data_IF_677354526360
#
_entry.id   IF_677354526360
#
_cell.length_a   1.000
_cell.length_b   1.000
_cell.length_c   1.000
_cell.angle_alpha   90.00
_cell.angle_beta   90.00
_cell.angle_gamma   90.00
#
_symmetry.space_group_name_H-M   'P 1'
#
loop_
_entity.id
_entity.type
_entity.pdbx_description
1 polymer ?
#
# COMPACT_ATOMS: atom_id res chain seq x y z
N UNK A 1 -17.18 24.01 7.37
CA UNK A 1 -16.66 24.05 6.09
C UNK A 1 -15.98 22.83 5.58
N UNK A 2 -16.11 22.82 4.21
CA UNK A 2 -15.35 21.05 3.84
C UNK A 2 -13.76 21.55 3.44
N UNK A 3 -13.87 21.11 4.93
CA UNK A 3 -11.87 20.84 4.76
C UNK A 3 -11.60 20.55 3.29
N UNK A 4 -11.86 19.60 2.63
CA UNK A 4 -11.29 19.31 1.34
C UNK A 4 -12.22 19.31 0.43
N UNK A 5 -11.73 20.31 -0.78
CA UNK A 5 -12.46 20.53 -2.08
C UNK A 5 -12.43 19.23 -2.82
N UNK A 6 -13.23 19.25 -3.99
CA UNK A 6 -12.78 18.41 -5.07
C UNK A 6 -11.66 18.33 -5.85
N UNK A 7 -11.20 19.45 -6.42
CA UNK A 7 -10.12 19.73 -6.79
C UNK A 7 -8.66 19.29 -5.64
N UNK A 8 -8.69 19.49 -4.50
CA UNK A 8 -7.65 18.93 -3.45
C UNK A 8 -7.83 17.28 -3.63
N UNK A 9 -9.18 16.76 -3.63
CA UNK A 9 -9.09 15.38 -3.53
C UNK A 9 -8.48 14.82 -5.08
N UNK A 10 -8.62 15.71 -6.04
CA UNK A 10 -7.77 15.25 -7.51
C UNK A 10 -6.21 15.91 -7.22
N UNK A 11 -5.76 16.82 -6.81
CA UNK A 11 -4.39 17.36 -6.66
C UNK A 11 -4.12 16.16 -5.74
N UNK A 12 -4.40 15.46 -4.68
CA UNK A 12 -3.97 14.15 -4.08
C UNK A 12 -3.84 13.16 -4.83
N UNK A 13 -4.61 12.79 -5.31
CA UNK A 13 -5.13 11.53 -6.42
C UNK A 13 -3.71 11.48 -7.57
N UNK A 14 -3.58 12.80 -7.98
CA UNK A 14 -2.89 13.66 -9.12
C UNK A 14 -1.17 13.46 -8.64
N UNK A 15 -0.98 13.53 -7.65
CA UNK A 15 0.35 13.52 -6.89
C UNK A 15 0.90 12.39 -6.64
N UNK A 16 -0.09 11.44 -6.38
CA UNK A 16 -0.01 10.19 -5.89
C UNK A 16 0.33 9.18 -7.14
N UNK A 17 -0.57 9.35 -7.82
CA UNK A 17 -0.51 8.78 -9.17
C UNK A 17 0.94 8.66 -9.58
N UNK A 18 1.51 10.25 -9.84
CA UNK A 18 2.36 10.89 -10.76
C UNK A 18 3.83 9.82 -10.06
N UNK A 19 3.72 10.27 -8.73
CA UNK A 19 4.72 9.69 -7.89
C UNK A 19 5.35 7.66 -8.19
N UNK A 20 3.91 7.47 -8.00
CA UNK A 20 3.70 5.91 -7.78
C UNK A 20 4.41 5.37 -9.65
N UNK A 21 3.79 6.28 -10.39
CA UNK A 21 4.49 5.48 -12.21
C UNK A 21 5.94 6.04 -12.06
N UNK A 22 6.23 7.21 -11.12
CA UNK A 22 8.28 7.84 -11.67
C UNK A 22 8.68 6.52 -11.33
N UNK A 23 8.42 5.93 -9.88
CA UNK A 23 9.40 5.06 -9.29
C UNK A 23 9.17 3.63 -9.55
N UNK A 24 7.67 3.35 -10.16
CA UNK A 24 7.25 2.26 -11.05
C UNK A 24 8.29 2.14 -12.21
N UNK A 25 8.48 2.81 -13.26
CA UNK A 25 9.40 3.16 -14.29
C UNK A 25 10.93 2.84 -13.47
N UNK A 26 11.38 3.42 -12.54
CA UNK A 26 12.32 3.30 -12.29
C UNK A 26 12.91 1.93 -11.55
N UNK A 27 11.52 1.25 -11.36
CA UNK A 27 11.55 0.04 -10.62
C UNK A 27 12.30 0.19 -8.95
N UNK A 28 12.04 1.40 -8.55
CA UNK A 28 11.86 1.39 -6.74
C UNK A 28 10.55 1.18 -6.23
N UNK A 29 10.51 0.14 -5.57
CA UNK A 29 9.25 -0.66 -5.14
C UNK A 29 8.99 0.63 -3.86
N UNK A 30 8.06 1.48 -3.89
CA UNK A 30 7.72 2.61 -3.34
C UNK A 30 6.29 1.85 -2.80
N UNK A 31 5.90 2.53 -1.55
CA UNK A 31 4.39 2.48 -0.92
C UNK A 31 3.52 3.40 -1.35
N UNK A 32 2.15 2.80 -2.20
CA UNK A 32 1.40 3.55 -2.82
C UNK A 32 0.40 4.21 -1.83
N UNK A 33 0.07 3.56 -0.22
CA UNK A 33 -0.20 4.08 0.57
C UNK A 33 0.18 5.70 1.32
N UNK A 34 2.00 5.55 1.18
CA UNK A 34 2.77 6.38 1.46
C UNK A 34 2.40 7.54 0.65
N UNK A 35 2.56 8.07 -1.03
CA UNK A 35 2.10 8.32 -1.59
C UNK A 35 0.98 9.37 -1.71
N UNK A 36 0.01 8.38 -1.65
CA UNK A 36 -1.60 8.58 -1.20
C UNK A 36 -1.29 9.76 0.27
N UNK A 37 -1.19 9.10 0.93
CA UNK A 37 -1.32 10.22 2.24
C UNK A 37 -0.17 11.30 2.20
N UNK A 38 0.79 11.71 1.74
CA UNK A 38 1.77 12.67 1.28
C UNK A 38 0.70 13.51 0.83
N UNK A 39 0.56 12.74 -0.41
CA UNK A 39 -0.84 13.83 -1.52
C UNK A 39 -1.80 14.26 -1.01
N UNK A 40 -2.37 13.71 -0.29
CA UNK A 40 -3.45 14.55 0.83
C UNK A 40 -3.35 15.00 1.88
N UNK A 41 -2.20 15.12 2.34
CA UNK A 41 -1.64 16.15 3.40
C UNK A 41 -0.92 17.30 2.73
N UNK A 42 -0.08 17.23 1.10
CA UNK A 42 0.45 18.63 0.52
C UNK A 42 -1.25 18.94 -0.57
N UNK A 43 -2.11 18.28 -0.44
CA UNK A 43 -3.18 18.99 -1.03
C UNK A 43 -4.22 19.40 -0.37
N UNK A 44 -4.26 19.36 0.55
CA UNK A 44 -4.90 19.84 1.89
C UNK A 44 -4.19 21.48 2.32
N UNK A 45 -2.74 21.90 2.55
CA UNK A 45 -1.95 22.46 2.68
C UNK A 45 -2.16 23.07 1.57
N UNK A 46 -2.41 23.01 0.42
CA UNK A 46 -2.37 23.94 -1.17
C UNK A 46 -3.37 24.46 -1.03
N UNK A 47 -4.72 23.41 -0.72
CA UNK A 47 -5.87 24.09 -0.56
C UNK A 47 -6.12 25.15 0.40
N UNK A 48 -5.67 25.39 1.83
CA UNK A 48 -5.58 25.90 3.10
C UNK A 48 -4.81 27.22 2.63
N UNK A 49 -3.83 27.48 1.78
CA UNK A 49 -2.78 28.09 1.47
C UNK A 49 -3.69 29.14 0.78
N UNK A 50 -4.59 28.56 -0.35
CA UNK A 50 -5.76 28.66 -1.08
C UNK A 50 -6.85 29.85 -0.24
N UNK A 51 -7.39 29.26 0.34
CA UNK A 51 -8.36 29.37 1.54
C UNK A 51 -8.46 30.73 2.49
N UNK A 52 -6.83 31.02 2.50
CA UNK A 52 -5.74 31.34 3.43
C UNK A 52 -6.53 30.36 5.14
N UNK A 53 -6.61 29.42 5.50
CA UNK A 53 -6.64 28.94 6.44
C UNK A 53 -5.09 28.02 6.89
N UNK A 54 -5.31 28.28 8.09
CA UNK A 54 -3.72 27.25 8.83
C UNK A 54 -3.51 26.04 8.25
N UNK A 55 -2.59 25.35 9.44
CA UNK A 55 -2.38 23.97 9.63
C UNK A 55 -3.30 23.23 10.48
N UNK A 56 -4.33 23.97 10.97
CA UNK A 56 -5.24 23.47 11.52
C UNK A 56 -6.53 22.31 10.11
N UNK A 57 -6.00 22.73 9.33
CA UNK A 57 -6.77 21.68 8.27
C UNK A 57 -6.28 20.31 8.52
N UNK A 58 -5.19 20.27 9.14
CA UNK A 58 -4.65 18.64 8.87
C UNK A 58 -4.71 17.89 10.26
N UNK A 59 -5.85 17.07 10.48
CA UNK A 59 -6.47 16.21 11.51
C UNK A 59 -5.28 14.76 11.57
N UNK A 60 -3.75 15.56 13.00
CA UNK A 60 -3.14 14.79 12.81
C UNK A 60 -3.40 13.45 14.18
N UNK A 61 -4.68 13.53 14.62
CA UNK A 61 -5.27 12.47 15.53
C UNK A 61 -5.28 10.81 14.38
N UNK A 62 -5.76 11.28 13.47
CA UNK A 62 -5.88 10.15 12.09
C UNK A 62 -4.40 9.42 11.29
N UNK A 63 -3.82 11.09 11.34
CA UNK A 63 -2.49 11.26 10.09
C UNK A 63 -1.40 10.15 11.16
N UNK A 64 -1.71 10.69 12.33
CA UNK A 64 0.32 10.66 13.06
C UNK A 64 0.10 8.85 13.13
N UNK A 65 -0.85 8.45 13.93
CA UNK A 65 -1.05 6.53 13.49
C UNK A 65 -0.76 5.99 12.55
N UNK A 66 -1.48 6.75 11.10
CA UNK A 66 -1.40 6.05 9.99
C UNK A 66 0.36 6.04 9.61
N UNK A 67 0.79 7.13 9.61
CA UNK A 67 2.46 7.36 9.19
C UNK A 67 2.79 6.27 10.08
N UNK A 68 2.82 6.06 11.46
CA UNK A 68 3.58 5.24 12.32
C UNK A 68 3.78 3.96 12.05
N UNK A 69 2.60 3.57 11.57
CA UNK A 69 2.28 2.33 11.61
C UNK A 69 3.26 2.06 10.03
N UNK A 70 2.92 2.98 9.23
CA UNK A 70 3.49 2.22 7.54
C UNK A 70 4.98 2.55 8.07
N UNK A 71 5.77 3.08 8.57
CA UNK A 71 7.03 3.16 9.24
C UNK A 71 7.67 1.47 10.20
N UNK A 72 6.46 1.14 11.01
CA UNK A 72 6.86 -0.54 11.16
C UNK A 72 6.19 -1.57 10.57
N UNK A 73 5.27 -1.56 9.81
CA UNK A 73 4.92 -2.48 9.52
C UNK A 73 6.21 -3.31 8.34
N UNK A 74 7.49 -2.68 8.09
CA UNK A 74 8.53 -3.47 7.55
C UNK A 74 9.39 -4.08 8.33
N UNK A 75 9.74 -3.82 9.91
CA UNK A 75 10.13 -4.68 11.03
C UNK A 75 9.24 -5.48 11.19
N UNK A 76 7.61 -5.31 11.16
CA UNK A 76 6.86 -6.41 12.14
C UNK A 76 6.95 -7.43 10.36
N UNK A 77 6.52 -7.26 9.02
CA UNK A 77 7.06 -8.17 7.89
C UNK A 77 8.33 -8.57 8.31
N UNK A 78 9.35 -8.38 8.44
CA UNK A 78 10.50 -9.13 9.02
C UNK A 78 10.59 -10.03 10.07
N UNK A 79 10.34 -9.36 11.03
CA UNK A 79 9.77 -10.51 12.01
C UNK A 79 9.64 -11.51 12.13
N UNK A 80 8.07 -11.45 10.94
CA UNK A 80 6.85 -12.52 10.97
C UNK A 80 7.44 -13.69 9.86
N UNK A 81 8.13 -12.95 9.30
CA UNK A 81 8.83 -14.03 8.54
C UNK A 81 9.89 -14.34 8.32
N UNK A 82 10.98 -14.11 9.28
CA UNK A 82 11.82 -14.70 10.09
C UNK A 82 11.86 -15.78 10.76
N UNK A 83 11.07 -15.49 11.63
CA UNK A 83 10.35 -16.42 12.98
C UNK A 83 9.75 -17.60 12.35
N UNK A 84 8.77 -17.24 11.29
CA UNK A 84 7.97 -18.29 10.46
C UNK A 84 8.82 -18.76 9.62
N UNK A 85 9.55 -18.77 9.04
CA UNK A 85 10.58 -19.37 8.11
C UNK A 85 11.28 -20.45 9.22
N UNK A 86 11.87 -20.02 10.49
CA UNK A 86 12.44 -20.97 11.38
C UNK A 86 11.92 -21.94 11.48
N UNK A 87 10.14 -21.25 12.03
CA UNK A 87 9.19 -22.34 12.49
C UNK A 87 9.36 -23.93 11.41
N UNK A 88 8.99 -23.51 10.07
CA UNK A 88 9.25 -23.78 9.18
C UNK A 88 9.74 -24.77 8.90
N UNK A 89 11.26 -24.39 8.82
CA UNK A 89 12.63 -25.29 8.83
C UNK A 89 12.74 -26.19 10.32
N UNK A 90 12.21 -25.91 11.47
CA UNK A 90 11.99 -26.68 12.69
C UNK A 90 10.82 -28.10 12.35
N UNK A 91 9.84 -27.68 11.64
CA UNK A 91 9.01 -28.31 11.50
C UNK A 91 9.29 -29.52 10.41
N UNK A 92 10.19 -29.24 8.99
CA UNK A 92 10.61 -30.09 8.33
C UNK A 92 11.56 -30.20 8.20
N UNK A 93 12.44 -30.11 9.95
CA UNK A 93 14.15 -30.38 9.39
C UNK A 93 13.94 -32.46 9.49
N UNK A 94 13.21 -32.87 10.25
CA UNK A 94 12.80 -34.21 9.65
C UNK A 94 12.81 -35.00 8.72
N UNK A 95 11.74 -33.83 7.72
CA UNK A 95 11.62 -34.24 6.47
C UNK A 95 12.67 -33.67 5.53
N UNK A 96 13.99 -34.47 5.00
CA UNK A 96 14.65 -33.53 4.42
C UNK A 96 13.97 -32.48 2.93
N UNK A 97 14.04 -31.08 3.63
CA UNK A 97 13.62 -30.19 2.77
C UNK A 97 14.16 -30.08 1.07
N UNK A 98 15.37 -30.67 1.34
CA UNK A 98 16.30 -30.24 -0.01
C UNK A 98 15.94 -32.15 -0.76
N UNK A 99 15.11 -32.91 -0.52
CA UNK A 99 14.60 -33.49 -1.01
C UNK A 99 13.44 -33.17 -2.71
N UNK A 100 14.04 -33.54 -3.38
CA UNK A 100 12.56 -33.79 -4.74
C UNK A 100 11.31 -33.13 -4.03
N UNK A 101 10.66 -33.89 -3.61
CA UNK A 101 9.47 -33.94 -2.11
C UNK A 101 9.25 -32.61 -1.67
N UNK A 102 10.57 -32.12 -0.60
CA UNK A 102 10.69 -30.58 -0.25
C UNK A 102 10.14 -30.32 -0.91
N UNK A 103 11.11 -30.03 -1.74
CA UNK A 103 10.50 -28.64 -3.15
C UNK A 103 9.58 -28.49 -3.91
N UNK A 104 8.93 -29.72 -4.10
CA UNK A 104 7.61 -30.09 -5.13
C UNK A 104 6.82 -29.06 -3.88
N UNK A 105 6.60 -29.87 -2.72
CA UNK A 105 5.70 -29.09 -1.70
C UNK A 105 5.50 -27.58 -1.16
N UNK A 106 7.08 -27.01 -1.35
CA UNK A 106 6.99 -25.45 -1.11
C UNK A 106 6.73 -24.90 -2.23
N UNK A 107 7.12 -25.15 -3.65
CA UNK A 107 6.62 -24.62 -4.74
C UNK A 107 5.06 -24.68 -4.66
N UNK A 108 4.32 -25.74 -4.25
CA UNK A 108 2.71 -25.91 -4.29
C UNK A 108 2.22 -24.71 -3.31
N UNK A 109 2.95 -24.71 -2.17
CA UNK A 109 2.59 -23.63 -0.60
C UNK A 109 3.06 -22.28 -1.24
N UNK A 110 3.70 -22.26 -1.89
CA UNK A 110 4.27 -20.60 -2.42
C UNK A 110 3.08 -20.37 -3.41
N UNK A 111 2.46 -21.02 -4.45
CA UNK A 111 2.21 -20.65 -4.75
C UNK A 111 0.37 -20.44 -4.44
N UNK A 112 -0.32 -21.42 -3.30
CA UNK A 112 -1.03 -20.69 -2.60
C UNK A 112 -0.93 -19.18 -1.98
N UNK A 113 0.46 -19.10 -1.02
CA UNK A 113 0.59 -17.75 -0.30
C UNK A 113 1.05 -17.00 -1.10
N UNK A 114 1.52 -16.90 -2.48
CA UNK A 114 1.20 -15.52 -2.82
C UNK A 114 0.05 -15.13 -3.78
N UNK A 115 -1.08 -16.42 -3.74
CA UNK A 115 -2.53 -16.00 -4.46
C UNK A 115 -3.21 -15.01 -2.91
N UNK A 116 -2.96 -15.96 -1.64
CA UNK A 116 -3.36 -15.02 -0.29
C UNK A 116 -2.63 -13.87 -0.22
N UNK A 117 -1.15 -13.59 -0.41
CA UNK A 117 -0.82 -12.10 -0.53
C UNK A 117 -1.29 -11.11 -1.69
N UNK A 118 -1.87 -11.56 -2.85
CA UNK A 118 -2.31 -10.89 -3.92
C UNK A 118 -3.78 -10.70 -3.53
N UNK A 119 -4.81 -11.44 -2.81
CA UNK A 119 -5.89 -10.90 -2.29
C UNK A 119 -5.60 -9.77 -1.57
N UNK A 120 -4.67 -10.28 -0.62
CA UNK A 120 -4.30 -9.38 0.39
C UNK A 120 -3.94 -7.94 -0.15
N UNK A 121 -3.08 -7.73 -0.90
CA UNK A 121 -2.87 -6.83 -1.38
C UNK A 121 -4.32 -6.02 -2.31
N UNK A 122 -4.90 -6.72 -2.96
CA UNK A 122 -6.37 -6.28 -3.36
C UNK A 122 -7.09 -5.08 -1.92
N UNK A 123 -7.37 -6.58 -1.00
CA UNK A 123 -8.27 -5.90 0.27
C UNK A 123 -7.83 -4.51 0.74
N UNK A 124 -6.49 -4.28 1.12
CA UNK A 124 -5.59 -3.32 1.52
C UNK A 124 -5.29 -2.08 0.17
N UNK A 125 -4.98 -2.48 -0.81
CA UNK A 125 -4.83 -1.25 -1.77
C UNK A 125 -6.39 -0.85 -2.54
N UNK A 126 -7.10 -1.74 -2.66
CA UNK A 126 -8.02 -0.93 -3.43
C UNK A 126 -8.87 -0.53 -2.08
N UNK A 127 -9.11 -0.49 -1.35
CA UNK A 127 -9.73 0.13 -0.23
C UNK A 127 -9.71 1.53 -0.11
N UNK A 128 -7.96 1.75 -0.25
CA UNK A 128 -7.68 3.29 -0.06
C UNK A 128 -8.16 4.35 -1.02
N UNK A 129 -8.39 3.76 -2.25
CA UNK A 129 -8.58 4.48 -3.66
C UNK A 129 -10.47 4.51 -3.61
N UNK A 130 -10.55 3.74 -2.98
CA UNK A 130 -12.37 3.69 -2.51
C UNK A 130 -12.67 4.33 -1.65
N UNK A 131 -12.10 5.05 -0.49
CA UNK A 131 -12.05 5.59 0.22
C UNK A 131 -11.48 7.26 -0.40
N UNK A 132 -10.64 7.38 -1.37
CA UNK A 132 -10.25 8.56 -1.63
C UNK A 132 -11.88 8.77 -2.33
N UNK A 133 -12.12 8.03 -3.60
CA UNK A 133 -13.61 8.34 -4.34
C UNK A 133 -14.76 8.47 -3.73
N UNK A 134 -15.69 7.73 -2.70
CA UNK A 134 -16.01 8.15 -1.59
C UNK A 134 -16.24 9.14 -1.15
N UNK A 135 -14.72 9.76 -0.34
CA UNK A 135 -14.81 10.94 -0.17
C UNK A 135 -15.16 12.38 -1.03
N UNK A 136 -14.57 11.93 -2.43
CA UNK A 136 -15.14 12.90 -3.33
C UNK A 136 -16.33 12.64 -4.02
N UNK A 137 -17.66 11.56 -3.57
CA UNK A 137 -18.71 11.81 -3.62
C UNK A 137 -19.47 12.11 -2.42
N UNK A 138 -19.14 12.07 -1.14
CA UNK A 138 -19.86 13.01 -0.20
C UNK A 138 -19.40 14.29 0.04
N UNK A 139 -18.47 14.91 -0.93
CA UNK A 139 -18.21 16.63 -0.95
C UNK A 139 -18.56 16.91 -1.95
N UNK A 140 -19.82 16.19 -2.79
CA UNK A 140 -20.41 16.78 -3.61
C UNK A 140 -21.60 17.98 -3.51
N UNK A 141 -21.17 18.86 -4.19
CA UNK A 141 -22.66 19.85 -3.61
C UNK A 141 -24.10 19.13 -3.46
N UNK A 142 -25.04 19.69 -2.50
CA UNK A 142 -26.54 19.12 -2.66
C UNK A 142 -27.17 19.03 -3.20
N UNK A 143 -26.94 20.24 -4.31
CA UNK A 143 -27.64 20.52 -5.29
C UNK A 143 -27.38 19.51 -6.64
N UNK A 144 -25.85 18.89 -6.85
CA UNK A 144 -25.61 17.95 -7.83
C UNK A 144 -25.84 16.71 -6.94
N UNK A 145 -26.01 16.19 -6.00
CA UNK A 145 -25.89 15.31 -5.32
C UNK A 145 -27.50 14.55 -5.53
N UNK A 146 -28.55 15.28 -5.48
CA UNK A 146 -29.79 15.08 -5.96
C UNK A 146 -30.29 14.64 -6.96
N UNK A 147 -29.36 15.27 -8.03
CA UNK A 147 -29.68 15.02 -9.40
C UNK A 147 -29.09 13.45 -9.91
N UNK A 148 -28.04 13.13 -8.90
CA UNK A 148 -27.63 11.44 -9.41
C UNK A 148 -28.48 11.05 -8.99
N UNK A 149 -28.54 9.01 -9.51
CA UNK A 149 -28.86 8.34 -9.15
C UNK A 149 -28.65 7.85 -7.70
N UNK A 150 -29.69 6.99 -7.37
CA UNK A 150 -29.27 6.48 -5.54
C UNK A 150 -28.48 5.59 -5.58
N UNK A 151 -28.33 4.78 -6.59
CA UNK A 151 -26.74 3.77 -7.01
C UNK A 151 -25.74 4.69 -7.13
N UNK A 152 -25.27 5.70 -7.50
CA UNK A 152 -24.37 6.25 -7.55
C UNK A 152 -23.56 6.99 -6.46
N UNK A 153 -24.60 7.71 -5.46
CA UNK A 153 -23.93 8.87 -4.44
C UNK A 153 -23.80 7.45 -3.09
N UNK A 154 -22.93 7.65 -2.20
CA UNK A 154 -22.72 6.95 -1.17
C UNK A 154 -23.88 6.14 -0.38
N UNK A 155 -24.28 4.60 -0.14
CA UNK A 155 -25.53 4.44 0.71
C UNK A 155 -24.99 4.84 2.19
N UNK A 156 -26.25 4.95 2.74
CA UNK A 156 -25.67 5.44 4.60
C UNK A 156 -26.05 3.95 5.05
N UNK A 157 -24.63 3.33 5.84
CA UNK A 157 -24.31 2.05 6.20
C UNK A 157 -25.70 2.06 7.48
N UNK A 158 -25.28 0.76 8.13
CA UNK A 158 -26.00 0.47 9.18
C UNK A 158 -26.04 1.00 10.61
N UNK A 159 -24.61 1.74 10.78
CA UNK A 159 -24.28 2.86 11.56
C UNK A 159 -24.19 3.92 11.28
N UNK A 160 -25.28 4.43 10.38
CA UNK A 160 -25.23 5.69 10.07
C UNK A 160 -24.13 6.56 9.02
N UNK A 161 -23.20 5.93 9.27
CA UNK A 161 -22.12 6.31 8.14
C UNK A 161 -21.78 6.12 6.58
N UNK A 162 -21.01 6.78 5.28
CA UNK A 162 -21.62 6.83 3.98
C UNK A 162 -20.16 5.54 3.83
N UNK A 163 -21.11 4.63 3.47
CA UNK A 163 -20.87 3.08 2.82
C UNK A 163 -20.25 3.78 1.46
N UNK A 164 -19.56 2.56 1.24
CA UNK A 164 -19.31 2.42 -0.24
C UNK A 164 -20.14 1.81 -1.51
N UNK A 165 -20.30 2.37 -2.75
CA UNK A 165 -21.12 2.24 -3.60
C UNK A 165 -20.32 0.80 -4.42
N UNK A 166 -21.18 0.27 -4.79
CA UNK A 166 -21.01 -1.19 -5.26
C UNK A 166 -20.06 -0.71 -6.59
N UNK A 167 -20.19 0.41 -7.62
CA UNK A 167 -19.40 0.13 -8.89
C UNK A 167 -18.46 1.04 -8.63
N UNK A 168 -17.76 1.58 -6.88
CA UNK A 168 -17.10 1.89 -6.59
C UNK A 168 -15.86 0.88 -6.50
N UNK A 169 -16.60 -0.22 -5.67
CA UNK A 169 -15.63 -1.35 -5.29
C UNK A 169 -15.17 -2.20 -6.80
N UNK A 170 -16.41 -2.42 -7.71
CA UNK A 170 -16.01 -3.25 -9.08
C UNK A 170 -15.39 -2.14 -9.69
N UNK A 171 -14.95 -0.67 -9.92
CA UNK A 171 -14.32 -0.07 -10.76
C UNK A 171 -12.81 -0.48 -10.12
N UNK A 172 -12.86 -0.64 -8.63
CA UNK A 172 -11.16 -0.37 -8.03
C UNK A 172 -10.68 -1.96 -8.35
N UNK A 173 -11.84 -2.61 -8.22
CA UNK A 173 -10.84 -4.21 -8.00
C UNK A 173 -10.69 -4.57 -9.91
N UNK A 174 -11.43 -3.84 -10.74
CA UNK A 174 -10.96 -4.24 -11.74
C UNK A 174 -9.61 -3.39 -12.39
N UNK A 175 -9.78 -1.81 -12.15
CA UNK A 175 -8.42 -1.01 -12.52
C UNK A 175 -7.52 -1.77 -11.56
N UNK A 176 -7.53 -2.48 -10.10
CA UNK A 176 -5.95 -2.64 -10.11
C UNK A 176 -5.77 -4.28 -10.63
N UNK A 177 -6.68 -5.40 -10.92
CA UNK A 177 -6.59 -6.51 -11.96
C UNK A 177 -6.20 -6.08 -12.95
N UNK A 178 -6.41 -5.18 -13.83
CA UNK A 178 -5.75 -4.45 -15.17
C UNK A 178 -4.17 -3.93 -14.91
N UNK A 179 -3.97 -3.27 -13.77
CA UNK A 179 -2.84 -2.59 -13.57
C UNK A 179 -1.99 -3.87 -13.26
N UNK A 180 -2.14 -5.18 -12.32
CA UNK A 180 -1.35 -6.17 -12.36
C UNK A 180 -0.92 -6.71 -12.94
N UNK A 181 -1.86 -7.07 -14.52
CA UNK A 181 -1.63 -7.92 -15.22
C UNK A 181 -1.14 -6.99 -16.41
N UNK A 182 -0.71 -5.97 -16.33
CA UNK A 182 -0.07 -4.94 -17.11
C UNK A 182 1.20 -4.58 -16.73
N UNK A 183 1.66 -4.80 -15.96
CA UNK A 183 2.48 -3.74 -15.48
C UNK A 183 3.52 -4.30 -14.12
N UNK A 184 4.37 -3.75 -13.68
CA UNK A 184 5.54 -4.00 -12.42
C UNK A 184 6.40 -4.62 -12.48
N UNK A 185 6.52 -5.19 -14.01
CA UNK A 185 8.07 -5.97 -14.48
C UNK A 185 9.29 -5.34 -13.56
N UNK A 186 9.15 -3.97 -13.56
CA UNK A 186 10.62 -3.79 -13.44
C UNK A 186 10.73 -4.04 -11.50
N UNK A 187 9.94 -3.51 -10.49
CA UNK A 187 9.31 -3.61 -9.70
C UNK A 187 9.89 -4.77 -8.71
N UNK A 188 8.93 -5.87 -9.35
CA UNK A 188 9.01 -7.24 -9.48
C UNK A 188 10.03 -7.74 -9.43
N UNK A 189 11.08 -7.72 -10.54
CA UNK A 189 12.83 -7.73 -10.65
C UNK A 189 13.48 -7.57 -9.57
N UNK A 190 13.01 -5.99 -9.19
CA UNK A 190 13.99 -5.55 -7.57
C UNK A 190 13.42 -6.54 -6.70
N UNK A 191 12.10 -6.61 -6.43
CA UNK A 191 11.97 -7.75 -5.05
C UNK A 191 12.81 -9.19 -5.20
N UNK A 192 12.13 -9.75 -6.14
CA UNK A 192 12.38 -11.32 -6.47
C UNK A 192 13.68 -11.51 -6.82
N UNK A 193 14.97 -10.59 -7.07
CA UNK A 193 15.77 -11.16 -7.83
C UNK A 193 17.17 -10.51 -6.87
N UNK A 194 16.78 -9.06 -6.73
CA UNK A 194 17.85 -8.09 -6.46
C UNK A 194 17.91 -7.68 -4.93
N UNK A 195 16.51 -8.32 -4.37
CA UNK A 195 16.91 -7.87 -3.10
C UNK A 195 17.75 -8.82 -2.41
N UNK A 196 16.98 -10.39 -2.43
CA UNK A 196 17.09 -11.61 -1.78
C UNK A 196 17.44 -12.28 -2.56
N UNK A 197 18.12 -13.66 -2.55
CA UNK A 197 17.88 -15.23 -3.31
C UNK A 197 16.52 -15.87 -2.47
N UNK A 198 15.85 -15.96 -3.18
CA UNK A 198 14.12 -16.74 -2.48
C UNK A 198 14.37 -18.13 -3.35
N UNK A 199 14.23 -18.94 -2.81
CA UNK A 199 13.73 -20.35 -3.03
C UNK A 199 12.39 -20.42 -2.72
N UNK A 200 11.51 -21.41 -3.09
CA UNK A 200 10.39 -21.89 -2.60
C UNK A 200 9.67 -21.55 -1.21
N UNK A 201 10.65 -22.15 -0.33
CA UNK A 201 10.33 -22.08 1.26
C UNK A 201 10.61 -20.67 1.44
N UNK A 202 11.70 -20.11 1.01
CA UNK A 202 11.33 -18.45 1.88
C UNK A 202 10.60 -18.06 1.23
N UNK A 203 9.90 -17.50 -0.02
CA UNK A 203 9.43 -17.27 -0.64
C UNK A 203 7.60 -17.25 0.06
N UNK A 204 7.44 -18.56 0.33
CA UNK A 204 6.05 -19.04 1.16
C UNK A 204 6.43 -18.59 2.47
N UNK A 205 7.63 -18.77 3.61
CA UNK A 205 7.00 -17.56 4.58
C UNK A 205 7.34 -16.28 4.38
N UNK A 206 8.13 -15.31 3.27
CA UNK A 206 7.78 -14.26 2.96
C UNK A 206 6.36 -13.74 2.55
N UNK A 207 5.69 -14.41 2.05
CA UNK A 207 4.39 -14.26 1.25
C UNK A 207 3.43 -14.61 2.44
N UNK A 208 3.44 -15.71 3.64
CA UNK A 208 2.92 -15.71 5.13
C UNK A 208 3.06 -14.76 6.39
N UNK A 209 4.26 -14.43 6.07
CA UNK A 209 4.61 -13.56 7.20
C UNK A 209 4.23 -12.22 7.23
N UNK A 210 4.07 -11.67 5.63
CA UNK A 210 3.39 -10.52 5.00
C UNK A 210 1.79 -10.61 5.01
N UNK A 211 1.51 -11.47 4.54
CA UNK A 211 -0.25 -11.88 4.94
C UNK A 211 -0.71 -11.55 5.98
N UNK A 212 -0.04 -12.09 7.49
CA UNK A 212 -0.60 -12.07 8.97
C UNK A 212 -0.75 -10.94 8.92
N UNK A 213 0.81 -10.19 8.99
CA UNK A 213 0.45 -8.22 9.13
C UNK A 213 -0.01 -7.90 8.34
N UNK A 214 -0.68 -7.57 7.27
CA UNK A 214 -1.48 -7.70 6.63
C UNK A 214 -2.71 -7.70 6.89
N UNK A 215 -3.75 -8.65 7.53
CA UNK A 215 -4.64 -9.11 8.46
C UNK A 215 -5.07 -8.58 8.90
N UNK A 216 -3.74 -8.71 10.42
CA UNK A 216 -3.66 -7.96 11.64
C UNK A 216 -3.87 -6.48 11.61
N UNK A 217 -3.33 -5.89 10.51
CA UNK A 217 -3.67 -4.91 10.39
C UNK A 217 -5.22 -4.30 9.95
N UNK A 218 -5.45 -5.15 8.79
CA UNK A 218 -6.49 -4.58 9.11
C UNK A 218 -7.77 -5.14 9.59
N UNK A 219 -7.69 -5.68 10.48
CA UNK A 219 -8.96 -6.17 11.25
C UNK A 219 -8.49 -5.06 12.83
N UNK A 220 -7.67 -4.54 12.32
CA UNK A 220 -7.00 -3.05 13.61
C UNK A 220 -7.31 -1.67 12.90
N UNK A 221 -7.93 -1.62 11.75
CA UNK A 221 -8.38 -1.00 11.18
C UNK A 221 -7.27 0.05 10.77
N UNK A 222 -5.74 -0.06 10.78
CA UNK A 222 -4.77 0.59 10.58
C UNK A 222 -4.58 0.37 9.17
N UNK A 223 -4.12 1.77 8.65
CA UNK A 223 -3.56 1.75 7.50
C UNK A 223 -2.06 1.21 7.06
N UNK A 224 -1.51 0.48 6.48
CA UNK A 224 -0.01 -0.58 6.08
C UNK A 224 0.21 -0.30 4.91
N UNK A 225 1.78 -0.58 4.65
CA UNK A 225 2.43 -0.35 3.25
C UNK A 225 2.07 -1.93 3.07
N UNK A 226 1.35 -2.49 2.41
CA UNK A 226 1.80 -3.86 1.38
C UNK A 226 2.88 -4.03 0.99
N UNK A 227 3.79 -2.97 0.19
CA UNK A 227 4.96 -2.71 -0.42
C UNK A 227 5.85 -2.68 0.52
N UNK A 228 5.90 -2.16 1.98
CA UNK A 228 7.32 -2.18 2.94
C UNK A 228 6.80 -3.92 3.45
N UNK A 229 5.85 -3.99 3.93
CA UNK A 229 5.29 -5.67 4.53
C UNK A 229 6.12 -6.61 3.90
N UNK A 230 5.80 -6.48 2.34
CA UNK A 230 6.47 -7.83 1.95
C UNK A 230 8.04 -7.42 1.56
N UNK A 231 8.55 -6.20 0.96
CA UNK A 231 9.92 -5.88 1.36
C UNK A 231 10.65 -6.19 2.86
N UNK A 232 9.85 -6.19 3.58
CA UNK A 232 10.39 -6.26 5.34
C UNK A 232 10.99 -8.26 5.68
N UNK A 233 9.54 -8.93 5.02
CA UNK A 233 8.91 -10.04 4.79
C UNK A 233 10.25 -10.70 4.05
N UNK A 234 11.04 -10.26 2.77
CA UNK A 234 11.83 -10.87 1.93
C UNK A 234 13.00 -10.69 2.72
N UNK A 235 13.28 -9.70 3.18
CA UNK A 235 14.50 -9.47 4.17
C UNK A 235 14.72 -10.46 5.10
N UNK A 236 13.26 -10.81 5.68
CA UNK A 236 13.88 -11.45 7.37
C UNK A 236 13.87 -13.25 6.67
N UNK A 237 12.91 -13.27 5.53
CA UNK A 237 13.59 -14.96 4.98
C UNK A 237 14.63 -14.82 4.39
N UNK A 238 15.55 -13.52 3.65
CA UNK A 238 16.41 -14.17 3.24
C UNK A 238 17.76 -14.10 4.32
N UNK A 239 17.27 -13.57 5.84
CA UNK A 239 18.52 -13.74 6.69
C UNK A 239 18.75 -14.56 7.21
N UNK A 240 17.69 -15.86 7.50
CA UNK A 240 17.25 -16.82 8.01
C UNK A 240 18.32 -17.86 7.44
N UNK A 241 18.55 -17.70 6.03
CA UNK A 241 19.22 -18.83 5.48
C UNK A 241 20.86 -18.21 5.52
N UNK A 242 21.29 -16.67 5.20
CA UNK A 242 22.38 -16.64 5.15
C UNK A 242 22.04 -14.95 5.34
N UNK A 243 22.79 -13.68 6.42
CA UNK A 243 22.53 -12.74 5.95
C UNK A 243 23.23 -11.99 5.11
N UNK A 244 24.72 -12.59 4.78
CA UNK A 244 25.20 -12.18 3.76
C UNK A 244 24.54 -12.23 2.21
N UNK A 245 23.96 -13.20 1.96
CA UNK A 245 23.07 -13.26 0.96
C UNK A 245 21.79 -12.29 0.34
N UNK A 246 21.82 -11.46 1.38
CA UNK A 246 20.63 -10.12 1.41
C UNK A 246 21.65 -9.04 0.85
N UNK A 247 20.92 -8.72 -0.35
CA UNK A 247 21.42 -7.48 -0.62
C UNK A 247 21.36 -5.76 -0.18
N UNK A 248 22.04 -5.53 0.85
CA UNK A 248 22.12 -4.69 1.74
C UNK A 248 21.81 -2.97 0.96
N UNK A 249 22.93 -3.49 -0.23
CA UNK A 249 23.03 -2.10 -0.57
C UNK A 249 21.88 -2.03 -1.73
N UNK A 250 21.00 -2.87 -2.35
CA UNK A 250 19.72 -2.44 -3.14
C UNK A 250 18.39 -2.12 -1.94
N UNK A 251 18.27 -2.80 -0.65
CA UNK A 251 17.81 -2.17 0.75
C UNK A 251 17.88 -1.33 1.43
N UNK A 252 19.28 -0.28 1.21
CA UNK A 252 19.34 0.84 1.48
C UNK A 252 18.71 2.01 0.58
N UNK A 253 19.04 1.52 -1.04
CA UNK A 253 18.25 2.04 -1.87
C UNK A 253 16.89 2.65 -2.01
N UNK A 254 16.13 1.66 -1.75
CA UNK A 254 13.99 1.26 -1.33
C UNK A 254 14.18 1.91 -0.43
N UNK A 255 14.65 1.94 0.79
CA UNK A 255 14.51 2.62 2.13
C UNK A 255 14.77 4.12 1.57
N UNK A 256 15.82 4.43 0.87
CA UNK A 256 15.91 5.99 0.78
C UNK A 256 14.80 6.08 -0.34
N UNK A 257 14.53 5.58 -1.07
CA UNK A 257 13.10 5.79 -1.80
C UNK A 257 11.77 5.88 -0.89
N UNK A 258 12.03 5.26 0.21
CA UNK A 258 10.57 5.67 1.24
C UNK A 258 10.52 6.14 1.73
N UNK A 259 11.88 7.57 2.49
CA UNK A 259 11.55 8.73 3.47
C UNK A 259 11.44 9.58 1.99
N UNK A 260 12.05 9.49 0.65
CA UNK A 260 12.24 10.58 0.18
C UNK A 260 10.81 10.88 -0.77
N UNK A 261 9.62 9.45 -0.31
CA UNK A 261 8.26 9.54 -1.35
C UNK A 261 7.61 10.26 -0.03
N UNK A 262 7.67 10.39 0.63
CA UNK A 262 6.79 11.37 1.38
C UNK A 262 7.15 13.11 0.89
N UNK A 263 8.46 13.47 1.41
CA UNK A 263 8.17 14.96 0.87
C UNK A 263 8.23 15.02 -0.23
N UNK A 264 8.49 14.41 -1.09
CA UNK A 264 8.24 13.92 -2.87
C UNK A 264 6.70 14.73 -3.12
N UNK A 265 5.66 14.04 -2.63
CA UNK A 265 4.04 13.73 -2.65
C UNK A 265 3.38 14.66 -2.10
N UNK A 266 4.12 15.10 -0.87
CA UNK A 266 3.65 16.38 -0.24
C UNK A 266 3.98 17.39 -1.13
N UNK A 267 4.84 18.03 -1.41
CA UNK A 267 5.21 19.21 -2.44
C UNK A 267 4.78 18.86 -3.60
N UNK A 268 4.13 17.87 -4.30
CA UNK A 268 3.62 17.63 -5.65
C UNK A 268 2.22 17.95 -5.25
N UNK A 269 1.23 17.06 -4.56
CA UNK A 269 -0.02 17.74 -3.51
C UNK A 269 0.37 19.02 -3.45
N UNK A 270 0.86 19.78 -2.97
CA UNK A 270 0.84 21.28 -2.58
C UNK A 270 0.71 21.92 -3.41
N UNK A 271 1.75 22.07 -4.60
CA UNK A 271 1.63 22.85 -5.53
C UNK A 271 0.48 22.34 -6.34
N UNK A 272 -0.20 20.54 -6.93
CA UNK A 272 -1.42 20.46 -7.54
C UNK A 272 -2.57 21.16 -6.74
N UNK A 273 -2.57 21.37 -5.26
CA UNK A 273 -3.37 21.40 -4.88
C UNK A 273 -3.49 23.11 -5.04
N UNK A 274 -3.11 24.10 -5.47
CA UNK A 274 -2.42 25.61 -4.86
C UNK A 274 -3.29 25.89 -6.79
N UNK A 275 -2.45 25.10 -7.72
CA UNK A 275 -2.97 25.22 -8.99
C UNK A 275 -3.98 24.89 -9.56
N UNK A 276 -4.85 23.79 -8.97
CA UNK A 276 -5.98 23.55 -9.38
C UNK A 276 -7.61 23.79 -8.60
N UNK A 277 -6.79 25.09 -7.29
CA UNK A 277 -7.70 25.76 -6.87
C UNK A 277 -7.94 27.22 -7.14
N UNK A 278 -6.66 27.41 -7.89
CA UNK A 278 -6.49 28.77 -8.67
C UNK A 278 -7.38 28.60 -10.21
N UNK A 279 -7.31 27.36 -10.57
CA UNK A 279 -8.25 27.31 -12.12
C UNK A 279 -9.68 27.28 -11.73
#
# INVERSE_FOLDING_TARGET
EQMMTQWGVLAAMLSAAAWVLICTHKGLPISGSHSLMGGIIGAALGTAIYLGHGLEILKWEGIAPAIIAMGLSPLLGFIFAYWGLNLTVWLTSVANPKARAGRQLFSGLQLLSASLMAFQHGKNDAQKVMGVITLALITLPATTAQQLPAWFVPPTGADGEPGIPLWVILACATAMAIGTAAGGWKVIRTLGTKLAHIRPMEGFAAEAGAAVVLEAAAELGVPVSTTHTITGSILGAGCVRNPKSVKWGTGAKIFAAWIFTFPATVTMGLVLGLLLNWL
#
